data_IF_420800608168
#
_entry.id   IF_420800608168
#
_cell.length_a   1.000
_cell.length_b   1.000
_cell.length_c   1.000
_cell.angle_alpha   90.00
_cell.angle_beta   90.00
_cell.angle_gamma   90.00
#
_symmetry.space_group_name_H-M   'P 1'
#
loop_
_entity.id
_entity.type
_entity.pdbx_description
1 polymer ?
#
# COMPACT_ATOMS: atom_id res chain seq x y z
N UNK A 1 -9.55 13.11 -9.15
CA UNK A 1 -9.35 12.21 -8.42
C UNK A 1 -10.29 13.14 -6.77
N UNK A 2 -11.51 12.90 -6.34
CA UNK A 2 -12.17 13.77 -5.47
C UNK A 2 -11.90 12.82 -3.99
N UNK A 3 -10.65 13.99 -3.59
CA UNK A 3 -10.19 13.26 -2.13
C UNK A 3 -10.97 14.44 -1.32
N UNK A 4 -12.23 13.42 -0.63
CA UNK A 4 -13.01 13.88 0.63
C UNK A 4 -11.75 14.09 1.83
N UNK A 5 -12.02 14.85 2.20
CA UNK A 5 -11.50 15.53 3.66
C UNK A 5 -12.42 14.80 5.01
N UNK A 6 -11.08 13.77 5.87
CA UNK A 6 -12.21 13.30 6.89
C UNK A 6 -13.06 14.66 7.81
N UNK A 7 -12.85 16.05 7.67
CA UNK A 7 -14.02 16.80 7.65
C UNK A 7 -15.49 16.55 7.23
N UNK A 8 -15.39 16.49 6.32
CA UNK A 8 -16.36 16.24 5.21
C UNK A 8 -17.02 14.95 5.34
N UNK A 9 -16.32 13.94 5.84
CA UNK A 9 -17.19 12.71 6.18
C UNK A 9 -17.88 13.19 7.50
N UNK A 10 -17.34 13.34 8.55
CA UNK A 10 -17.65 13.83 10.10
C UNK A 10 -18.52 14.33 10.11
N UNK A 11 -19.16 15.45 9.20
CA UNK A 11 -20.57 15.88 9.54
C UNK A 11 -21.65 15.11 8.73
N UNK A 12 -21.12 14.15 7.56
CA UNK A 12 -22.02 13.40 7.56
C UNK A 12 -22.67 12.38 8.09
N UNK A 13 -22.01 12.25 8.98
CA UNK A 13 -22.03 10.32 9.71
C UNK A 13 -22.61 10.85 10.94
N UNK A 14 -22.90 12.62 11.56
CA UNK A 14 -24.20 12.70 12.19
C UNK A 14 -23.45 12.68 13.66
N UNK A 15 -22.46 12.93 13.98
CA UNK A 15 -22.15 12.33 15.49
C UNK A 15 -21.25 11.78 15.75
N UNK A 16 -20.40 12.68 16.61
CA UNK A 16 -19.21 12.35 17.68
C UNK A 16 -17.38 11.42 16.62
N UNK A 17 -17.73 11.51 15.78
CA UNK A 17 -16.37 11.71 14.97
C UNK A 17 -15.66 12.90 14.67
N UNK A 18 -15.45 13.24 16.41
CA UNK A 18 -14.45 14.48 16.13
C UNK A 18 -13.06 13.96 16.18
N UNK A 19 -12.80 13.58 14.57
CA UNK A 19 -11.47 13.56 13.87
C UNK A 19 -10.66 14.97 14.56
N UNK A 20 -9.79 14.77 15.60
CA UNK A 20 -9.42 16.39 15.88
C UNK A 20 -8.62 17.13 14.65
N UNK A 21 -9.15 17.97 14.06
CA UNK A 21 -8.45 18.77 13.23
C UNK A 21 -7.71 19.39 13.47
N UNK A 22 -7.00 19.12 14.13
CA UNK A 22 -5.46 19.29 14.99
C UNK A 22 -4.57 17.88 14.52
N UNK A 23 -5.03 17.27 13.87
CA UNK A 23 -3.69 15.48 13.39
C UNK A 23 -3.61 15.98 11.81
N UNK A 24 -4.18 16.61 11.17
CA UNK A 24 -3.96 17.01 9.63
C UNK A 24 -3.07 18.35 9.75
N UNK A 25 -3.23 18.99 10.32
CA UNK A 25 -2.46 20.66 10.66
C UNK A 25 -1.00 19.92 10.77
N UNK A 26 -0.52 18.58 11.98
CA UNK A 26 0.42 18.81 12.13
C UNK A 26 1.52 17.58 11.08
N UNK A 27 1.52 18.00 9.88
CA UNK A 27 2.18 17.42 8.70
C UNK A 27 3.27 18.41 8.45
N UNK A 28 3.31 19.49 9.38
CA UNK A 28 4.36 21.09 9.00
C UNK A 28 4.87 20.92 10.27
N UNK A 29 6.35 20.63 9.61
CA UNK A 29 7.42 20.92 10.58
C UNK A 29 7.56 21.18 11.77
N UNK A 30 6.81 20.72 12.79
CA UNK A 30 7.14 20.93 14.48
C UNK A 30 7.08 19.55 15.00
N UNK A 31 7.98 18.66 15.21
CA UNK A 31 8.57 17.94 15.70
C UNK A 31 6.97 17.01 16.98
N UNK A 32 5.81 16.30 16.15
CA UNK A 32 5.39 15.51 16.84
C UNK A 32 6.04 14.79 17.73
N UNK A 33 5.80 14.53 19.09
CA UNK A 33 6.91 13.29 19.90
C UNK A 33 6.56 12.40 19.31
N UNK A 34 7.47 11.48 19.25
CA UNK A 34 7.34 10.00 19.04
C UNK A 34 6.56 9.42 19.54
N UNK A 35 4.79 9.30 19.23
CA UNK A 35 4.46 8.26 19.69
C UNK A 35 4.47 6.76 19.43
N UNK A 36 5.32 6.00 20.57
CA UNK A 36 5.99 4.96 20.54
C UNK A 36 4.79 4.26 19.99
N UNK A 37 5.42 3.04 19.27
CA UNK A 37 4.83 1.77 18.25
C UNK A 37 3.70 2.04 18.07
N UNK A 38 3.27 3.12 16.92
CA UNK A 38 2.26 2.81 16.22
C UNK A 38 1.95 2.36 15.10
N UNK A 39 1.73 1.34 14.57
CA UNK A 39 2.03 0.52 13.31
C UNK A 39 1.20 1.20 12.30
N UNK A 40 1.41 1.66 11.21
CA UNK A 40 0.18 1.87 9.79
C UNK A 40 0.19 1.03 9.43
N UNK A 41 -0.87 -0.38 9.18
CA UNK A 41 -1.84 -1.17 8.27
C UNK A 41 -2.84 -0.97 7.38
N UNK A 42 -2.67 -1.00 6.00
CA UNK A 42 -2.97 -0.73 5.25
C UNK A 42 -4.03 -1.78 4.83
N UNK A 43 -5.51 -1.53 4.20
CA UNK A 43 -6.32 -2.18 3.82
C UNK A 43 -6.86 -2.50 2.39
N UNK A 44 -6.97 -2.88 1.87
CA UNK A 44 -7.72 -2.91 0.44
C UNK A 44 -9.40 -3.65 0.75
N UNK A 45 -10.15 -2.96 0.31
CA UNK A 45 -11.23 -2.80 0.72
C UNK A 45 -12.35 -3.11 -1.20
N UNK A 46 -13.02 -4.16 -1.71
CA UNK A 46 -14.09 -3.94 -2.55
C UNK A 46 -15.22 -3.41 -1.65
N UNK A 47 -16.40 -2.45 -2.22
CA UNK A 47 -17.36 -1.66 -1.75
C UNK A 47 -18.73 -1.51 -2.57
N UNK A 48 -19.56 -1.92 -2.36
CA UNK A 48 -20.89 -1.77 -2.94
C UNK A 48 -22.17 -1.53 -2.75
N UNK A 49 -22.43 -0.52 -2.54
CA UNK A 49 -24.09 0.26 -1.69
C UNK A 49 -24.13 -0.03 -0.65
N UNK A 50 -22.88 -0.12 0.10
CA UNK A 50 -22.74 -0.65 1.91
C UNK A 50 -22.76 -1.62 1.92
N UNK A 51 -22.23 -3.11 1.18
CA UNK A 51 -21.37 -4.06 1.26
C UNK A 51 -20.04 -3.68 1.40
N UNK A 52 -19.55 -4.48 1.92
CA UNK A 52 -17.60 -4.28 1.80
C UNK A 52 -17.42 -5.69 2.30
N UNK A 53 -16.17 -6.07 1.28
CA UNK A 53 -16.11 -7.51 1.33
C UNK A 53 -13.74 -6.54 1.98
N UNK A 54 -13.27 -7.62 2.31
CA UNK A 54 -11.84 -7.41 2.49
C UNK A 54 -10.93 -8.24 1.62
N UNK A 55 -9.93 -7.42 0.46
CA UNK A 55 -9.10 -8.11 0.11
C UNK A 55 -8.00 -8.56 0.51
N UNK A 56 -7.19 -7.70 1.05
CA UNK A 56 -6.13 -8.23 2.22
C UNK A 56 -5.35 -7.21 2.65
N UNK A 57 -4.70 -7.40 3.42
CA UNK A 57 -3.76 -6.36 4.76
C UNK A 57 -2.25 -6.16 3.82
N UNK A 58 -1.90 -4.46 3.99
CA UNK A 58 -0.60 -4.48 3.71
C UNK A 58 0.20 -3.54 4.59
N UNK A 59 1.43 -3.65 4.90
CA UNK A 59 1.81 -2.45 5.56
C UNK A 59 3.12 -2.01 4.79
N UNK A 60 3.37 -0.47 4.61
CA UNK A 60 3.38 0.33 3.53
C UNK A 60 4.98 1.14 4.76
N UNK A 61 5.84 1.70 3.89
CA UNK A 61 7.15 2.57 4.24
C UNK A 61 7.35 3.57 3.59
N UNK A 62 6.01 4.46 3.99
CA UNK A 62 6.17 5.74 3.75
C UNK A 62 7.35 7.39 3.48
N UNK A 63 8.48 7.05 4.92
CA UNK A 63 9.58 7.73 4.66
C UNK A 63 10.57 7.44 3.78
N UNK A 64 10.90 8.52 2.85
CA UNK A 64 11.99 7.89 1.77
C UNK A 64 13.77 7.47 2.22
N UNK A 65 13.81 7.52 3.71
CA UNK A 65 14.92 7.01 4.27
C UNK A 65 14.89 5.85 5.05
N UNK A 66 15.79 4.74 5.41
CA UNK A 66 15.70 3.47 6.29
C UNK A 66 15.54 4.16 7.63
N UNK A 67 15.35 3.61 8.42
CA UNK A 67 14.77 3.90 9.75
C UNK A 67 13.70 4.53 9.83
N UNK A 68 12.85 4.80 8.68
CA UNK A 68 11.81 5.79 9.18
C UNK A 68 12.27 7.28 9.15
N UNK A 69 13.36 7.59 8.58
CA UNK A 69 13.35 9.02 8.07
C UNK A 69 13.31 9.70 7.03
N UNK A 70 13.46 10.94 7.24
CA UNK A 70 12.93 12.22 6.26
C UNK A 70 11.62 12.29 5.66
N UNK A 71 11.94 12.81 4.66
CA UNK A 71 9.95 13.33 3.98
C UNK A 71 9.11 12.01 3.49
N UNK A 72 7.73 12.34 4.33
CA UNK A 72 7.16 11.25 3.39
C UNK A 72 6.84 11.18 1.36
N UNK A 73 6.66 9.89 1.11
CA UNK A 73 6.63 9.68 -0.19
C UNK A 73 5.11 8.85 -0.94
N UNK A 74 4.87 8.70 -1.89
CA UNK A 74 4.01 7.74 -2.40
C UNK A 74 4.13 6.24 -1.85
N UNK A 75 5.24 5.87 -1.10
CA UNK A 75 5.75 4.68 -0.46
C UNK A 75 7.18 3.87 -0.65
N UNK A 76 8.11 3.85 -0.24
CA UNK A 76 9.42 2.99 -0.63
C UNK A 76 9.20 1.85 -0.72
N UNK A 77 8.37 0.95 -0.45
CA UNK A 77 7.60 -0.69 -0.17
C UNK A 77 6.76 -1.14 0.62
N UNK A 78 6.23 -2.38 0.48
CA UNK A 78 5.02 -2.82 1.14
C UNK A 78 5.59 -3.99 1.20
N UNK A 79 5.10 -5.00 1.72
CA UNK A 79 4.65 -6.24 2.71
C UNK A 79 3.23 -6.70 2.83
N UNK A 80 2.84 -7.96 1.90
CA UNK A 80 1.30 -8.17 2.37
C UNK A 80 1.64 -10.14 2.66
N UNK A 81 1.05 -10.60 3.73
CA UNK A 81 -0.08 -9.28 4.71
C UNK A 81 0.70 -9.08 5.27
N UNK A 82 -0.08 -8.20 6.53
CA UNK A 82 0.51 -7.27 7.04
C UNK A 82 0.15 -7.95 8.61
N UNK A 83 1.14 -8.81 9.48
CA UNK A 83 0.52 -9.79 10.60
C UNK A 83 0.38 -8.56 12.10
N UNK A 84 0.54 -7.57 11.64
CA UNK A 84 0.33 -6.20 12.95
C UNK A 84 -2.10 -6.54 12.92
N UNK A 85 -1.82 -6.61 11.83
CA UNK A 85 -3.79 -6.49 11.80
C UNK A 85 -4.09 -7.43 12.00
N UNK A 86 -4.02 -8.30 12.76
CA UNK A 86 -4.89 -9.45 13.39
C UNK A 86 -6.59 -9.76 12.87
N UNK A 87 -6.48 -10.85 12.82
CA UNK A 87 -7.87 -11.33 12.04
C UNK A 87 -9.20 -10.34 12.80
N UNK A 88 -8.86 -10.28 14.43
CA UNK A 88 -9.42 -9.05 15.08
C UNK A 88 -9.91 -7.95 15.08
N UNK A 89 -8.53 -7.52 14.76
CA UNK A 89 -7.77 -5.84 14.38
C UNK A 89 -8.83 -5.99 13.16
N UNK A 90 -8.82 -6.43 12.08
CA UNK A 90 -9.28 -6.54 10.53
C UNK A 90 -11.03 -6.19 10.82
N UNK A 91 -11.66 -7.53 11.23
CA UNK A 91 -12.54 -7.22 11.93
C UNK A 91 -13.43 -6.05 12.15
N UNK A 92 -13.03 -5.71 13.44
CA UNK A 92 -12.79 -4.11 13.77
C UNK A 92 -13.00 -3.17 13.34
N UNK A 93 -11.63 -3.30 12.18
CA UNK A 93 -12.08 -2.37 11.13
C UNK A 93 -13.09 -2.16 9.81
N UNK A 94 -12.78 -3.93 9.66
CA UNK A 94 -14.50 -3.51 9.05
C UNK A 94 -15.80 -2.82 9.56
N UNK A 95 -15.71 -3.64 10.93
CA UNK A 95 -17.49 -2.99 11.55
C UNK A 95 -16.89 -1.95 11.60
N UNK A 96 -16.11 -1.04 12.38
CA UNK A 96 -16.42 0.07 13.09
C UNK A 96 -15.60 1.62 12.35
N UNK A 97 -15.02 1.13 11.02
CA UNK A 97 -14.65 1.83 10.06
C UNK A 97 -14.97 1.72 8.84
N UNK A 98 -15.05 0.55 8.07
CA UNK A 98 -15.06 0.49 6.25
C UNK A 98 -17.01 0.31 6.34
N UNK A 99 -17.53 -0.61 7.03
CA UNK A 99 -18.48 -0.41 6.55
C UNK A 99 -19.72 0.26 7.20
N UNK A 100 -19.46 1.34 8.05
CA UNK A 100 -20.22 2.74 8.64
C UNK A 100 -20.40 3.56 7.51
N UNK A 101 -18.75 3.47 6.89
CA UNK A 101 -18.59 5.03 5.82
C UNK A 101 -19.14 4.33 4.38
N UNK A 102 -19.34 3.39 4.20
CA UNK A 102 -20.09 2.97 3.02
C UNK A 102 -21.71 2.50 3.47
N UNK A 103 -21.96 2.45 4.34
CA UNK A 103 -23.52 3.01 4.86
C UNK A 103 -23.90 4.16 4.58
N UNK A 104 -22.89 4.94 5.19
CA UNK A 104 -23.23 6.95 5.28
C UNK A 104 -23.23 7.31 3.97
N UNK A 105 -22.27 7.32 2.51
CA UNK A 105 -22.46 7.28 1.95
C UNK A 105 -23.74 7.03 0.81
N UNK A 106 -24.12 5.83 0.80
CA UNK A 106 -25.19 4.95 0.81
C UNK A 106 -26.61 5.95 0.54
N UNK A 107 -26.60 6.19 2.26
CA UNK A 107 -27.84 6.75 2.90
C UNK A 107 -27.67 8.11 2.38
N UNK A 108 -26.66 8.87 2.21
CA UNK A 108 -26.45 10.39 1.59
C UNK A 108 -26.66 10.30 0.32
N UNK A 109 -26.98 9.01 -0.22
CA UNK A 109 -27.47 9.37 -1.85
C UNK A 109 -25.94 9.44 -3.25
N UNK A 110 -25.01 8.83 -2.34
CA UNK A 110 -23.79 8.56 -2.81
C UNK A 110 -23.10 7.82 -2.42
N UNK A 111 -23.87 6.51 -2.92
CA UNK A 111 -23.09 5.05 -2.97
C UNK A 111 -21.60 5.07 -3.54
N UNK A 112 -20.98 4.20 -2.83
CA UNK A 112 -19.73 4.14 -3.77
C UNK A 112 -19.61 2.81 -3.89
N UNK A 113 -19.06 2.54 -5.30
CA UNK A 113 -19.19 1.25 -5.64
C UNK A 113 -17.36 1.38 -6.42
N UNK A 114 -16.19 0.08 -5.84
CA UNK A 114 -15.06 0.00 -6.22
C UNK A 114 -14.30 -0.31 -5.13
N UNK A 115 -12.83 0.20 -5.43
CA UNK A 115 -11.52 -0.55 -4.36
C UNK A 115 -11.56 1.18 -3.35
N UNK A 116 -11.88 0.55 -2.32
CA UNK A 116 -11.92 1.60 -0.80
C UNK A 116 -10.40 0.85 -0.19
N UNK A 117 -9.02 1.29 -0.15
CA UNK A 117 -8.00 1.58 0.36
C UNK A 117 -8.32 2.44 1.47
N UNK A 118 -7.70 1.73 2.81
CA UNK A 118 -7.96 2.49 4.35
C UNK A 118 -6.57 2.52 4.91
N UNK A 119 -6.07 3.50 4.64
CA UNK A 119 -5.12 3.97 5.68
C UNK A 119 -5.57 3.83 7.24
N UNK A 120 -4.78 2.89 7.69
CA UNK A 120 -5.44 2.61 9.05
C UNK A 120 -3.65 2.64 10.44
N UNK A 121 -4.21 3.56 11.23
CA UNK A 121 -3.10 3.77 12.48
C UNK A 121 -3.84 2.79 13.54
N UNK A 122 -2.88 1.27 13.87
CA UNK A 122 -2.77 0.53 15.05
C UNK A 122 -2.46 1.70 16.12
N UNK A 123 -3.68 1.62 17.29
CA UNK A 123 -2.96 2.31 18.68
C UNK A 123 -3.69 1.18 19.40
N UNK A 124 -3.22 1.34 20.83
CA UNK A 124 -3.74 0.63 22.38
C UNK A 124 -5.65 0.67 22.44
N UNK A 125 -6.32 1.30 21.67
CA UNK A 125 -7.57 1.41 21.41
C UNK A 125 -8.24 0.43 20.46
N UNK A 126 -6.92 -0.13 19.67
CA UNK A 126 -7.88 -0.37 18.11
C UNK A 126 -7.69 0.64 16.64
N UNK A 127 -8.23 0.12 15.84
CA UNK A 127 -7.51 0.76 14.68
C UNK A 127 -8.24 1.70 14.24
N UNK A 128 -7.53 2.78 13.79
CA UNK A 128 -8.13 4.06 13.44
C UNK A 128 -7.94 4.65 12.39
N UNK A 129 -8.84 5.27 11.72
CA UNK A 129 -8.35 5.77 10.06
C UNK A 129 -7.74 6.71 10.36
N UNK A 130 -7.04 7.44 9.52
CA UNK A 130 -6.08 7.80 9.18
C UNK A 130 -6.55 8.71 7.36
N UNK A 131 -7.10 8.14 6.66
CA UNK A 131 -7.68 8.61 5.46
C UNK A 131 -7.97 7.35 4.62
N UNK A 132 -8.67 7.57 3.74
CA UNK A 132 -9.36 6.77 2.25
C UNK A 132 -8.61 7.41 0.86
N UNK A 133 -8.24 6.41 0.38
CA UNK A 133 -8.39 6.40 -1.41
C UNK A 133 -9.09 5.62 -1.98
N UNK A 134 -9.58 6.45 -3.21
CA UNK A 134 -10.44 5.72 -3.74
C UNK A 134 -9.81 4.37 -5.25
N UNK A 135 -9.09 4.05 -4.86
CA UNK A 135 -7.90 3.70 -5.78
C UNK A 135 -7.10 2.50 -4.62
N UNK A 136 -6.37 1.21 -5.75
CA UNK A 136 -5.71 0.66 -5.04
C UNK A 136 -4.14 1.55 -4.95
N UNK A 137 -3.84 0.73 -3.43
CA UNK A 137 -2.58 1.67 -2.81
C UNK A 137 -1.15 1.37 -3.84
N UNK A 138 -0.27 1.81 -3.86
CA UNK A 138 0.92 2.18 -4.85
C UNK A 138 2.24 2.79 -4.19
N UNK A 139 2.92 1.40 -2.76
CA UNK A 139 3.56 0.10 -4.14
C UNK A 139 2.22 -0.78 -2.81
N UNK A 140 1.38 -0.92 -2.20
CA UNK A 140 0.54 -2.35 -1.90
C UNK A 140 0.10 -2.90 -2.76
N UNK A 141 -0.52 -2.43 -3.72
CA UNK A 141 -1.07 -3.23 -4.52
C UNK A 141 0.30 -4.16 -5.39
N UNK A 142 1.23 -4.22 -5.54
CA UNK A 142 2.37 -4.86 -6.31
C UNK A 142 2.90 -5.80 -5.27
N UNK A 143 2.47 -5.61 -4.17
CA UNK A 143 2.25 -6.46 -2.72
C UNK A 143 0.90 -7.66 -2.94
N UNK A 144 0.13 -7.23 -2.77
CA UNK A 144 -1.41 -7.38 -2.68
C UNK A 144 -1.86 -8.42 -4.09
N UNK A 145 -1.75 -7.84 -5.11
CA UNK A 145 -2.23 -8.39 -6.21
C UNK A 145 -1.85 -9.81 -6.68
N UNK A 146 -0.15 -10.30 -6.32
CA UNK A 146 0.41 -11.28 -6.54
C UNK A 146 -0.44 -12.17 -5.96
N UNK A 147 -0.65 -12.11 -4.85
CA UNK A 147 -1.37 -13.09 -3.55
C UNK A 147 -2.76 -13.38 -3.95
N UNK A 148 -3.17 -12.76 -5.19
CA UNK A 148 -4.47 -13.11 -5.27
C UNK A 148 -4.53 -14.43 -6.25
N UNK A 149 -5.23 -15.62 -5.32
CA UNK A 149 -5.58 -16.59 -6.44
C UNK A 149 -7.03 -16.59 -7.07
N UNK A 150 -7.15 -17.42 -8.14
CA UNK A 150 -8.95 -17.24 -8.90
C UNK A 150 -8.31 -16.05 -9.89
N UNK A 151 -9.74 -15.68 -10.01
CA UNK A 151 -9.84 -14.76 -11.25
C UNK A 151 -10.23 -13.60 -11.01
N UNK A 152 -9.27 -12.58 -11.30
CA UNK A 152 -9.01 -11.38 -10.67
C UNK A 152 -9.99 -10.11 -11.28
N UNK A 153 -10.00 -10.78 -12.77
CA UNK A 153 -11.42 -9.37 -13.36
C UNK A 153 -12.33 -10.14 -13.31
N UNK A 154 -12.75 -11.14 -12.97
CA UNK A 154 -13.83 -11.54 -12.30
C UNK A 154 -14.68 -10.86 -11.16
N UNK A 155 -13.55 -10.49 -10.42
CA UNK A 155 -14.03 -10.06 -9.04
C UNK A 155 -13.70 -8.85 -9.24
N UNK A 156 -13.26 -7.86 -10.33
CA UNK A 156 -13.57 -6.73 -10.82
C UNK A 156 -14.99 -6.57 -11.38
N UNK A 157 -15.19 -7.68 -12.24
CA UNK A 157 -16.59 -7.33 -12.71
C UNK A 157 -17.97 -7.56 -11.22
N UNK A 158 -17.59 -8.20 -10.89
CA UNK A 158 -18.38 -8.23 -9.47
C UNK A 158 -18.65 -7.08 -8.87
N UNK A 159 -17.79 -6.37 -8.92
CA UNK A 159 -17.41 -5.02 -7.98
C UNK A 159 -18.53 -3.61 -8.39
N UNK A 160 -17.52 -3.80 -10.27
CA UNK A 160 -18.18 -3.06 -11.14
C UNK A 160 -20.29 -3.65 -11.65
N UNK A 161 -20.29 -4.42 -11.09
CA UNK A 161 -21.84 -4.73 -11.11
C UNK A 161 -23.09 -4.95 -9.72
N UNK A 162 -22.36 -4.52 -8.84
CA UNK A 162 -22.81 -4.44 -7.23
C UNK A 162 -23.15 -5.89 -7.06
N UNK A 163 -21.98 -6.76 -7.31
CA UNK A 163 -22.58 -8.53 -6.49
C UNK A 163 -21.60 -8.90 -5.94
N UNK A 164 -20.95 -8.09 -4.74
CA UNK A 164 -19.47 -8.63 -3.63
C UNK A 164 -20.39 -9.86 -2.90
N UNK A 165 -22.11 -9.79 -2.86
CA UNK A 165 -22.76 -11.01 -1.51
C UNK A 165 -22.33 -12.12 -1.83
N UNK A 166 -21.71 -12.32 -3.25
CA UNK A 166 -20.90 -14.01 -3.01
C UNK A 166 -19.32 -14.21 -3.54
N UNK A 167 -19.05 -12.88 -3.53
CA UNK A 167 -17.72 -13.04 -3.92
C UNK A 167 -16.71 -13.32 -2.92
N UNK A 168 -16.33 -14.33 -3.17
CA UNK A 168 -15.01 -15.24 -2.23
C UNK A 168 -13.88 -15.23 -2.60
N UNK A 169 -12.84 -14.06 -2.50
CA UNK A 169 -11.34 -13.83 -2.55
C UNK A 169 -10.96 -15.04 -1.74
N UNK A 170 -9.86 -15.76 -2.87
CA UNK A 170 -8.42 -16.60 -2.59
C UNK A 170 -7.34 -15.93 -2.20
N UNK A 171 -6.32 -15.78 -1.26
CA UNK A 171 -5.35 -15.29 -1.08
C UNK A 171 -4.17 -16.40 -0.55
N UNK A 172 -3.04 -16.68 -1.47
CA UNK A 172 -2.25 -17.17 -1.59
C UNK A 172 -1.63 -17.20 0.14
N UNK A 173 -1.39 -18.09 0.64
CA UNK A 173 -0.32 -18.56 1.86
C UNK A 173 1.08 -17.43 2.07
N UNK A 174 1.65 -17.50 0.72
CA UNK A 174 2.86 -16.80 0.87
C UNK A 174 2.33 -15.72 0.59
N UNK A 175 3.86 -14.86 1.68
CA UNK A 175 3.95 -13.46 1.90
C UNK A 175 4.55 -12.57 0.52
N UNK A 176 4.54 -11.65 0.16
CA UNK A 176 4.69 -11.03 -0.69
C UNK A 176 5.24 -9.56 -0.11
N UNK A 177 6.51 -8.97 -0.60
CA UNK A 177 7.22 -8.21 -0.37
C UNK A 177 7.62 -7.56 -1.55
N UNK A 178 7.41 -6.22 -1.78
CA UNK A 178 7.59 -5.15 -2.45
C UNK A 178 8.49 -3.54 -2.41
N UNK A 179 9.67 -3.64 -2.87
CA UNK A 179 10.50 -2.75 -2.63
C UNK A 179 10.70 -1.72 -4.00
N UNK A 180 10.51 -0.47 -3.45
CA UNK A 180 10.72 0.32 -4.77
C UNK A 180 12.09 0.94 -4.87
N UNK A 181 12.70 1.27 -6.21
CA UNK A 181 14.06 1.80 -6.55
C UNK A 181 12.79 3.22 -6.93
N UNK A 182 13.68 3.81 -6.74
CA UNK A 182 13.39 5.36 -6.71
C UNK A 182 14.63 6.07 -7.49
N UNK A 183 14.50 7.50 -8.34
CA UNK A 183 14.95 8.24 -8.62
C UNK A 183 15.88 8.93 -7.70
N UNK A 184 16.97 9.04 -8.01
CA UNK A 184 18.04 9.87 -7.19
C UNK A 184 16.68 11.67 -7.34
N UNK A 185 17.12 12.27 -5.94
CA UNK A 185 16.11 13.32 -5.55
C UNK A 185 14.66 13.53 -5.07
N UNK A 186 14.07 12.03 -4.83
CA UNK A 186 12.61 11.53 -4.92
C UNK A 186 12.60 11.95 -3.54
N UNK A 187 11.42 12.72 -2.62
CA UNK A 187 10.61 13.19 -3.58
C UNK A 187 10.64 14.09 -4.30
N UNK A 188 11.37 15.35 -3.77
CA UNK A 188 11.34 16.62 -4.09
C UNK A 188 11.49 17.21 -5.42
N UNK A 189 12.37 16.45 -6.34
CA UNK A 189 13.60 16.44 -7.49
C UNK A 189 13.74 15.42 -8.37
N UNK A 190 13.16 14.74 -8.61
CA UNK A 190 13.63 13.54 -9.10
C UNK A 190 14.78 13.35 -10.60
N UNK A 191 15.76 12.79 -10.41
CA UNK A 191 16.49 12.74 -11.96
C UNK A 191 15.70 12.03 -13.16
N UNK A 192 15.37 12.02 -14.13
CA UNK A 192 14.87 11.97 -15.10
C UNK A 192 15.85 11.25 -16.27
N UNK A 193 15.40 10.53 -17.21
CA UNK A 193 16.29 9.89 -18.61
C UNK A 193 18.14 9.44 -18.28
N UNK A 194 17.81 8.81 -16.67
CA UNK A 194 18.96 7.65 -16.64
C UNK A 194 18.66 6.54 -17.28
N UNK A 195 19.26 5.41 -17.87
CA UNK A 195 19.20 4.12 -18.57
C UNK A 195 18.68 3.32 -17.11
N UNK A 196 18.19 2.21 -17.52
CA UNK A 196 17.88 1.00 -16.39
C UNK A 196 18.10 -0.55 -17.58
N UNK A 197 18.43 -0.89 -16.86
CA UNK A 197 19.00 -2.28 -17.59
C UNK A 197 18.79 -3.63 -16.08
N UNK A 198 18.95 -4.91 -16.60
CA UNK A 198 19.35 -5.82 -16.37
C UNK A 198 17.77 -6.10 -14.93
N UNK A 199 16.92 -5.51 -15.86
CA UNK A 199 15.48 -6.34 -15.59
C UNK A 199 15.22 -7.81 -15.57
N UNK A 200 15.53 -8.68 -16.58
CA UNK A 200 15.80 -9.90 -17.04
C UNK A 200 16.31 -10.48 -15.90
N UNK A 201 17.62 -9.67 -15.66
CA UNK A 201 18.11 -10.92 -14.99
C UNK A 201 17.30 -10.60 -13.24
N UNK A 202 16.98 -9.75 -13.12
CA UNK A 202 15.76 -9.59 -11.69
C UNK A 202 15.21 -10.71 -12.08
N UNK A 203 14.27 -10.80 -13.19
CA UNK A 203 12.99 -11.73 -13.01
C UNK A 203 13.43 -13.19 -13.31
N UNK A 204 14.75 -13.51 -13.27
CA UNK A 204 15.07 -14.84 -13.10
C UNK A 204 15.22 -15.43 -11.72
N UNK A 205 15.20 -14.12 -10.88
CA UNK A 205 15.11 -14.96 -9.14
C UNK A 205 13.84 -15.62 -8.90
N UNK A 206 13.55 -16.70 -8.62
CA UNK A 206 12.41 -17.23 -7.91
C UNK A 206 11.22 -16.41 -7.22
N UNK A 207 10.43 -15.62 -7.98
CA UNK A 207 8.76 -16.02 -7.21
C UNK A 207 9.04 -14.02 -7.53
N UNK A 208 9.96 -13.80 -8.51
CA UNK A 208 9.81 -12.45 -8.79
C UNK A 208 9.24 -12.04 -9.85
N UNK A 209 9.00 -10.57 -9.83
CA UNK A 209 8.31 -9.65 -10.87
C UNK A 209 8.87 -8.44 -10.44
N UNK A 210 8.67 -7.62 -12.10
CA UNK A 210 9.75 -6.33 -11.57
C UNK A 210 8.29 -5.43 -12.32
N UNK A 211 7.75 -4.84 -11.90
CA UNK A 211 6.69 -3.55 -11.71
C UNK A 211 7.60 -2.70 -12.60
N UNK A 212 6.88 -1.61 -13.72
CA UNK A 212 7.14 -0.74 -14.57
C UNK A 212 6.66 0.45 -13.56
N UNK A 213 6.70 1.13 -13.06
CA UNK A 213 6.14 2.56 -12.62
C UNK A 213 6.54 3.85 -13.53
N UNK A 214 7.68 4.31 -13.52
CA UNK A 214 7.89 5.78 -14.19
C UNK A 214 8.93 5.29 -14.98
N UNK A 215 8.76 4.37 -15.73
CA UNK A 215 9.90 3.76 -16.77
C UNK A 215 9.28 4.45 -18.47
N UNK A 216 10.16 5.03 -19.11
CA UNK A 216 9.65 5.27 -20.90
C UNK A 216 10.78 3.95 -21.32
N UNK A 217 10.28 3.89 -22.77
CA UNK A 217 10.97 3.69 -23.77
C UNK A 217 11.82 4.88 -24.86
N UNK A 218 12.80 4.43 -24.75
CA UNK A 218 13.35 5.68 -25.63
C UNK A 218 13.58 5.20 -27.50
N UNK A 219 13.14 5.81 -28.22
CA UNK A 219 13.02 5.28 -29.67
C UNK A 219 14.28 4.67 -30.10
N UNK A 220 15.62 4.16 -29.62
CA UNK A 220 16.32 3.32 -29.45
C UNK A 220 15.89 1.81 -28.97
N UNK A 221 15.18 1.82 -27.69
CA UNK A 221 14.05 0.49 -27.12
C UNK A 221 15.18 0.44 -26.21
N UNK A 222 16.10 1.74 -25.63
CA UNK A 222 16.41 2.03 -24.14
C UNK A 222 15.26 2.33 -22.90
N UNK A 223 15.80 1.76 -22.18
CA UNK A 223 14.77 1.87 -21.17
C UNK A 223 15.21 2.97 -20.27
N UNK A 224 14.64 3.94 -19.64
CA UNK A 224 14.94 4.94 -19.22
C UNK A 224 14.21 5.21 -17.98
N UNK A 225 14.35 6.01 -17.04
CA UNK A 225 13.37 6.68 -15.87
C UNK A 225 13.01 7.59 -16.51
N UNK A 226 11.56 7.72 -16.17
CA UNK A 226 10.79 9.47 -16.37
C UNK A 226 10.01 9.60 -15.50
N UNK A 227 9.87 8.99 -13.94
CA UNK A 227 9.21 9.42 -12.79
C UNK A 227 9.91 9.34 -11.48
N UNK A 228 9.36 9.51 -10.99
CA UNK A 228 10.31 9.54 -8.97
C UNK A 228 10.42 7.94 -8.82
N UNK A 229 9.37 7.44 -8.18
CA UNK A 229 9.52 5.91 -8.49
C UNK A 229 9.38 5.28 -9.24
N UNK A 230 10.17 4.54 -9.87
CA UNK A 230 11.12 3.84 -10.99
C UNK A 230 10.73 3.08 -11.23
N UNK A 231 10.39 1.85 -10.48
CA UNK A 231 10.62 0.16 -10.57
C UNK A 231 10.00 -0.10 -9.38
N UNK A 232 8.93 -0.84 -9.39
CA UNK A 232 8.43 -1.69 -8.47
C UNK A 232 8.89 -3.39 -8.33
N UNK A 233 9.72 -3.82 -7.32
CA UNK A 233 10.32 -5.06 -7.20
C UNK A 233 9.58 -6.06 -6.29
N UNK A 234 8.77 -7.07 -6.92
CA UNK A 234 7.88 -7.68 -5.69
C UNK A 234 7.93 -9.32 -5.90
N UNK A 235 8.73 -9.37 -4.84
CA UNK A 235 8.79 -10.84 -4.56
C UNK A 235 8.03 -11.87 -3.69
N UNK A 236 7.45 -12.93 -4.04
CA UNK A 236 6.86 -14.26 -3.03
C UNK A 236 8.09 -14.46 -2.38
N UNK A 237 7.09 -14.70 -1.24
CA UNK A 237 8.27 -16.14 -0.35
C UNK A 237 7.59 -16.73 0.49
N UNK A 238 7.77 -18.43 1.22
CA UNK A 238 7.05 -18.28 2.55
C UNK A 238 6.60 -18.36 3.33
N UNK A 239 7.70 -16.86 3.66
CA UNK A 239 7.98 -16.31 5.21
C UNK A 239 8.35 -14.59 4.16
N UNK A 240 7.81 -13.63 5.30
CA UNK A 240 8.79 -12.14 5.10
C UNK A 240 10.07 -12.48 4.29
N UNK A 241 10.96 -13.26 5.38
CA UNK A 241 12.24 -13.18 5.20
C UNK A 241 12.54 -13.73 3.74
N UNK A 242 12.51 -14.57 3.65
CA UNK A 242 12.49 -15.30 2.27
C UNK A 242 12.11 -14.56 0.94
N UNK A 243 11.06 -13.88 0.93
CA UNK A 243 9.68 -12.82 0.00
C UNK A 243 11.43 -11.32 0.11
N UNK A 244 11.92 -11.07 0.85
CA UNK A 244 12.73 -9.71 1.31
C UNK A 244 13.83 -10.50 0.25
N UNK A 245 14.63 -11.61 0.93
CA UNK A 245 15.88 -12.14 0.28
C UNK A 245 15.46 -12.38 -1.11
N UNK A 246 14.89 -12.69 -1.71
CA UNK A 246 14.15 -12.70 -3.32
C UNK A 246 13.98 -11.35 -3.68
N UNK A 247 13.76 -10.17 -2.93
CA UNK A 247 13.46 -9.11 -3.67
C UNK A 247 14.47 -8.22 -3.40
N UNK A 248 15.32 -8.42 -2.55
CA UNK A 248 16.92 -7.24 -2.31
C UNK A 248 17.67 -8.25 -3.50
N UNK A 249 17.70 -9.58 -3.78
CA UNK A 249 18.66 -9.94 -4.56
C UNK A 249 18.31 -9.47 -6.28
N UNK A 250 16.93 -9.89 -6.42
CA UNK A 250 16.06 -8.70 -7.49
C UNK A 250 17.11 -7.54 -7.86
N UNK A 251 16.23 -6.43 -6.67
CA UNK A 251 16.99 -5.35 -6.54
C UNK A 251 18.55 -5.21 -7.33
N UNK A 252 19.28 -5.70 -6.47
CA UNK A 252 20.66 -5.87 -6.47
C UNK A 252 21.21 -6.63 -8.39
N UNK A 253 20.25 -7.17 -8.60
CA UNK A 253 20.49 -7.65 -10.39
C UNK A 253 19.88 -6.22 -11.58
N UNK A 254 19.16 -5.16 -10.63
CA UNK A 254 19.35 -3.60 -11.87
C UNK A 254 20.24 -3.08 -11.95
N UNK A 255 20.45 -2.80 -12.80
CA UNK A 255 21.60 -1.76 -13.18
C UNK A 255 20.91 0.01 -13.59
N UNK A 256 21.03 0.80 -12.52
CA UNK A 256 20.03 1.89 -12.64
C UNK A 256 20.74 2.82 -11.60
N UNK A 257 22.04 3.36 -12.38
CA UNK A 257 23.13 4.46 -11.41
C UNK A 257 22.52 5.28 -10.39
N UNK A 258 21.49 6.17 -11.15
CA UNK A 258 20.64 6.87 -10.67
C UNK A 258 19.78 6.52 -9.87
N UNK A 259 19.37 5.13 -9.16
CA UNK A 259 18.46 4.96 -8.60
C UNK A 259 18.99 4.81 -7.18
N UNK A 260 18.09 4.89 -6.14
CA UNK A 260 18.27 4.46 -4.72
C UNK A 260 16.82 3.38 -4.77
N UNK A 261 17.06 2.67 -3.38
CA UNK A 261 15.83 2.15 -2.39
C UNK A 261 16.78 1.97 -0.78
N UNK A 262 15.15 2.04 -0.27
CA UNK A 262 15.20 1.37 1.43
C UNK A 262 15.94 -0.11 1.48
N UNK A 263 16.59 -0.21 1.92
CA UNK A 263 17.20 -1.76 2.36
C UNK A 263 16.76 -2.27 3.71
N UNK A 264 15.44 -1.68 4.33
CA UNK A 264 15.15 -1.98 5.69
C UNK A 264 13.78 -1.72 5.24
N UNK A 265 13.21 -2.51 4.16
CA UNK A 265 11.64 -2.44 4.21
C UNK A 265 11.36 -3.97 4.73
N UNK A 266 10.31 -4.48 5.59
CA UNK A 266 9.64 -5.24 6.70
C UNK A 266 10.63 -4.75 8.08
N UNK A 267 11.98 -4.37 8.10
CA UNK A 267 12.37 -4.33 9.40
C UNK A 267 11.89 -4.53 10.20
N UNK A 268 10.92 -4.14 11.00
CA UNK A 268 10.13 -3.79 12.29
C UNK A 268 9.60 -5.45 12.74
N UNK A 269 9.06 -5.84 11.26
CA UNK A 269 8.10 -7.18 11.61
C UNK A 269 9.47 -8.61 12.02
N UNK A 270 10.07 -8.48 10.99
CA UNK A 270 11.74 -9.28 10.88
C UNK A 270 11.99 -9.21 11.91
N UNK A 271 11.81 -8.02 13.02
CA UNK A 271 12.70 -7.69 14.45
C UNK A 271 11.84 -8.32 16.06
N UNK A 272 10.48 -8.32 15.32
CA UNK A 272 9.05 -9.11 16.28
C UNK A 272 9.42 -10.13 16.00
N UNK A 273 9.15 -11.07 15.09
CA UNK A 273 9.64 -12.45 14.62
C UNK A 273 10.41 -13.06 15.32
N UNK A 274 11.95 -12.11 16.27
CA UNK A 274 12.68 -12.70 17.12
C UNK A 274 12.75 -12.35 18.44
N UNK A 275 11.91 -12.00 19.27
CA UNK A 275 11.37 -12.21 20.33
C UNK A 275 10.56 -12.92 21.01
#
# INVERSE_FOLDING_TARGET
>A
GVELAASELGDLLGGDLRLHAGAIDAVGDHGVPAVGDADDADALRDVDGGEAVALASAQDHKRVGEGDHGPNTGGMGAYSPAPVLTPELERRAMDEIVRPTARAMAQAGMPFSGLLYAGLMLTAEGPKLIEYNVRFGDPECEAILPRVEGDFAAMLLAVAQGQLGDLSIELSAQTAMTVVVAASGYPSDPAKGGPIDGIEAAERVEGVTVFHSGTARHGSGTLLAAGGRVLAITALGPTLAEARARAYRAVDAIDYADGFCRRDIGWRELERGRK
#
